data_IF_042719910504
#
_entry.id   IF_042719910504
#
_cell.length_a   1.000
_cell.length_b   1.000
_cell.length_c   1.000
_cell.angle_alpha   90.00
_cell.angle_beta   90.00
_cell.angle_gamma   90.00
#
_symmetry.space_group_name_H-M   'P 1'
#
loop_
_entity.id
_entity.type
_entity.pdbx_description
1 polymer ?
#
# COMPACT_ATOMS: atom_id res chain seq x y z
N UNK A 1 -22.35 3.05 16.93
CA UNK A 1 -21.06 2.68 16.93
C UNK A 1 -20.38 3.34 16.23
N UNK A 2 -20.69 3.30 14.57
CA UNK A 2 -19.28 4.12 13.76
C UNK A 2 -19.08 5.63 14.06
N UNK A 3 -19.88 6.46 14.44
CA UNK A 3 -19.82 7.89 14.97
C UNK A 3 -18.72 7.62 16.39
N UNK A 4 -18.99 6.72 17.16
CA UNK A 4 -18.38 6.65 18.60
C UNK A 4 -16.76 5.80 18.16
N UNK A 5 -16.80 5.14 17.24
CA UNK A 5 -15.33 4.55 16.71
C UNK A 5 -14.32 5.03 16.15
N UNK A 6 -15.64 6.60 15.20
CA UNK A 6 -14.41 7.16 14.65
C UNK A 6 -13.89 8.38 15.42
N UNK A 7 -14.60 8.75 16.86
CA UNK A 7 -14.04 9.41 17.69
C UNK A 7 -12.73 8.41 18.50
N UNK A 8 -13.00 7.72 18.86
CA UNK A 8 -12.04 6.51 19.40
C UNK A 8 -10.83 6.36 18.63
N UNK A 9 -11.05 6.41 16.96
CA UNK A 9 -9.83 6.49 16.15
C UNK A 9 -8.49 7.65 15.87
N UNK A 10 -9.17 9.29 16.48
CA UNK A 10 -8.42 9.65 16.42
C UNK A 10 -7.71 9.50 17.81
N UNK A 11 -7.87 8.89 18.75
CA UNK A 11 -7.36 8.82 19.76
C UNK A 11 -6.18 7.64 19.70
N UNK A 12 -6.66 6.62 18.85
CA UNK A 12 -5.39 5.24 18.42
C UNK A 12 -5.10 5.76 17.23
N UNK A 13 -4.82 6.25 16.20
CA UNK A 13 -4.09 7.21 15.73
C UNK A 13 -3.18 7.70 16.25
N UNK A 14 -3.18 8.64 17.19
CA UNK A 14 -1.81 9.42 18.20
C UNK A 14 -1.30 7.97 18.53
N UNK A 15 -1.84 6.72 19.36
CA UNK A 15 -1.08 5.58 19.85
C UNK A 15 -0.15 5.22 18.70
N UNK A 16 -0.61 5.16 17.42
CA UNK A 16 -0.16 4.56 16.16
C UNK A 16 1.32 5.41 16.08
N UNK A 17 1.49 7.08 16.09
CA UNK A 17 2.05 7.81 15.73
C UNK A 17 3.34 7.74 17.10
N UNK A 18 2.85 7.62 18.42
CA UNK A 18 3.77 7.71 19.22
C UNK A 18 4.72 6.35 19.24
N UNK A 19 4.45 5.02 18.59
CA UNK A 19 5.24 3.88 18.16
C UNK A 19 6.66 4.51 17.40
N UNK A 20 6.13 4.99 15.91
CA UNK A 20 6.94 5.95 15.10
C UNK A 20 7.58 6.80 15.27
N UNK A 21 7.07 7.76 16.62
CA UNK A 21 8.52 8.84 17.41
C UNK A 21 9.19 8.15 17.98
N UNK A 22 9.29 7.13 18.69
CA UNK A 22 9.70 6.46 19.39
C UNK A 22 11.40 6.19 18.99
N UNK A 23 10.80 5.40 17.85
CA UNK A 23 12.38 4.75 17.08
C UNK A 23 12.70 6.23 15.75
N UNK A 24 11.35 7.02 15.36
CA UNK A 24 11.69 7.91 14.18
C UNK A 24 12.06 9.18 14.73
N UNK A 25 12.03 9.16 16.25
CA UNK A 25 12.25 10.74 16.60
C UNK A 25 11.42 11.66 16.84
N UNK A 26 10.19 11.62 15.95
CA UNK A 26 9.43 12.89 15.27
C UNK A 26 8.14 11.55 13.96
N UNK A 27 7.14 12.23 14.25
CA UNK A 27 6.08 11.93 13.00
C UNK A 27 5.16 12.95 13.17
N UNK A 28 4.72 13.66 11.95
CA UNK A 28 5.34 13.31 11.10
C UNK A 28 7.07 13.13 10.46
N UNK A 29 6.99 12.95 9.60
CA UNK A 29 8.50 12.91 8.43
C UNK A 29 9.96 12.51 10.04
N UNK A 30 9.93 11.39 9.98
CA UNK A 30 11.04 10.25 10.86
C UNK A 30 12.09 10.90 10.21
N UNK A 31 13.06 11.02 11.24
CA UNK A 31 14.89 11.33 11.19
C UNK A 31 15.53 10.47 11.98
N UNK A 32 15.70 8.97 12.06
CA UNK A 32 16.26 8.21 11.99
C UNK A 32 17.14 7.56 10.78
N UNK A 33 16.39 7.73 9.69
CA UNK A 33 17.13 7.01 8.50
C UNK A 33 18.41 7.41 7.70
N UNK A 34 19.66 6.69 7.53
CA UNK A 34 20.60 7.21 7.11
C UNK A 34 20.95 6.28 5.69
N UNK A 35 21.63 6.59 5.03
CA UNK A 35 22.31 5.43 3.98
C UNK A 35 23.21 5.00 4.61
N UNK A 36 22.77 3.65 4.99
CA UNK A 36 23.26 1.94 5.29
C UNK A 36 22.44 1.88 6.90
N UNK A 37 21.64 2.26 6.89
CA UNK A 37 20.51 1.59 8.24
C UNK A 37 19.45 2.99 8.68
N UNK A 38 19.71 2.43 10.04
CA UNK A 38 19.38 3.83 10.95
C UNK A 38 20.17 4.50 12.17
N UNK A 39 19.78 5.52 12.81
CA UNK A 39 20.82 6.24 13.59
C UNK A 39 20.28 5.40 14.97
N UNK A 40 19.02 4.65 15.74
CA UNK A 40 18.91 4.30 16.52
C UNK A 40 20.18 3.18 17.24
N UNK A 41 20.60 3.99 18.28
CA UNK A 41 21.56 3.12 18.77
C UNK A 41 21.01 2.38 20.08
N UNK A 42 21.34 0.79 19.75
CA UNK A 42 20.63 -0.04 20.90
C UNK A 42 21.89 -0.34 21.99
N UNK A 43 21.40 0.48 23.20
CA UNK A 43 22.21 -0.11 24.28
C UNK A 43 21.55 -0.15 25.51
N UNK A 44 21.47 -1.49 26.64
CA UNK A 44 20.29 -1.43 27.42
C UNK A 44 20.74 -0.91 28.47
N UNK A 45 22.04 -0.17 28.71
CA UNK A 45 22.76 0.05 30.13
C UNK A 45 22.78 1.77 29.56
N UNK A 46 22.46 2.13 28.66
CA UNK A 46 22.26 3.88 28.37
C UNK A 46 21.06 4.58 28.40
N UNK A 47 20.96 5.13 29.22
CA UNK A 47 19.60 6.13 29.18
C UNK A 47 19.48 7.25 28.20
N UNK A 48 20.26 7.40 27.11
CA UNK A 48 20.66 8.40 25.86
C UNK A 48 20.10 7.02 24.67
N UNK A 49 19.89 5.94 24.78
CA UNK A 49 19.52 5.33 23.78
C UNK A 49 18.60 4.59 23.78
N UNK A 50 18.27 3.32 22.35
CA UNK A 50 16.91 2.56 22.81
C UNK A 50 17.06 1.70 23.41
N UNK A 51 16.21 1.64 24.68
CA UNK A 51 16.72 0.87 26.03
C UNK A 51 15.50 -0.44 26.14
N UNK A 52 15.31 -1.22 26.82
CA UNK A 52 14.56 -2.20 27.49
C UNK A 52 13.03 -1.05 27.24
N UNK A 53 13.14 -0.44 28.44
CA UNK A 53 12.25 0.69 28.81
C UNK A 53 11.38 0.94 27.54
N UNK A 54 12.47 1.54 26.30
CA UNK A 54 11.63 1.53 25.13
C UNK A 54 10.83 0.85 24.48
N UNK A 55 11.52 -0.12 24.28
CA UNK A 55 10.78 -1.44 23.53
C UNK A 55 9.66 -1.92 23.89
N UNK A 56 9.56 -2.22 25.99
CA UNK A 56 8.33 -2.55 26.08
C UNK A 56 7.44 -1.10 25.88
N UNK A 57 7.90 0.24 25.78
CA UNK A 57 6.52 0.99 25.57
C UNK A 57 6.32 1.09 23.82
N UNK A 58 6.61 0.38 23.01
CA UNK A 58 6.67 -0.12 21.51
C UNK A 58 5.52 -1.24 21.93
N UNK A 59 6.10 -2.09 22.33
CA UNK A 59 5.31 -3.28 22.30
C UNK A 59 3.55 -3.04 23.24
N UNK A 60 4.11 -2.77 24.20
CA UNK A 60 2.56 -1.80 24.92
C UNK A 60 1.41 -1.15 23.89
N UNK A 61 2.23 -0.21 23.26
CA UNK A 61 1.27 0.35 22.49
C UNK A 61 1.09 -0.43 20.80
N UNK A 62 1.69 -0.92 20.42
CA UNK A 62 1.54 -2.34 19.38
C UNK A 62 0.21 -3.06 19.89
N UNK A 63 0.17 -3.68 20.96
CA UNK A 63 -0.98 -4.30 21.37
C UNK A 63 -2.33 -3.66 21.54
N UNK A 64 -1.93 -2.20 22.40
CA UNK A 64 -3.21 -1.54 21.96
C UNK A 64 -4.11 -1.12 20.73
N UNK A 65 -2.78 -1.21 19.96
CA UNK A 65 -3.46 -0.83 18.55
C UNK A 65 -4.11 -1.96 17.89
N UNK A 66 -3.58 -3.43 18.28
CA UNK A 66 -3.60 -4.36 17.79
C UNK A 66 -5.43 -5.08 18.77
N UNK A 67 -5.62 -4.34 19.70
CA UNK A 67 -7.11 -4.07 20.71
C UNK A 67 -8.11 -3.88 19.23
N UNK A 68 -7.93 -2.67 18.99
CA UNK A 68 -8.68 -1.56 18.11
C UNK A 68 -8.96 -2.29 17.14
N UNK A 69 -8.16 -2.30 16.20
CA UNK A 69 -7.90 -2.82 14.93
C UNK A 69 -8.94 -4.25 14.72
N UNK A 70 -8.86 -5.01 15.93
CA UNK A 70 -9.32 -6.85 15.83
C UNK A 70 -10.75 -5.96 16.38
N UNK A 71 -11.01 -5.61 17.07
CA UNK A 71 -12.21 -5.28 18.05
C UNK A 71 -13.33 -4.46 17.82
N UNK A 72 -12.91 -3.44 16.54
CA UNK A 72 -13.65 -2.04 16.22
C UNK A 72 -13.71 -2.14 14.76
N UNK A 73 -12.06 -1.58 14.23
CA UNK A 73 -12.15 -1.40 12.99
C UNK A 73 -12.39 -2.73 12.16
N UNK A 74 -12.00 -3.70 12.44
CA UNK A 74 -12.31 -4.96 10.94
C UNK A 74 -14.01 -5.31 11.28
N UNK A 75 -14.69 -5.38 12.78
CA UNK A 75 -16.41 -5.47 12.68
C UNK A 75 -16.45 -4.20 12.20
N UNK A 76 -16.43 -2.82 12.33
CA UNK A 76 -17.07 -2.03 11.43
C UNK A 76 -17.29 -2.28 10.09
N UNK A 77 -15.51 -2.73 9.45
CA UNK A 77 -15.68 -2.94 8.02
C UNK A 77 -16.60 -4.20 7.14
N UNK A 78 -16.67 -5.13 7.93
CA UNK A 78 -17.29 -6.61 7.94
C UNK A 78 -18.76 -5.53 8.00
N UNK A 79 -19.35 -5.40 9.36
CA UNK A 79 -20.90 -4.15 8.84
C UNK A 79 -21.37 -3.40 8.07
N UNK A 80 -20.14 -2.45 7.67
CA UNK A 80 -20.34 -1.42 6.40
C UNK A 80 -20.49 -2.53 5.44
N UNK A 81 -19.70 -3.67 5.30
CA UNK A 81 -19.58 -4.38 4.17
C UNK A 81 -21.08 -4.78 3.88
N UNK A 82 -21.64 -5.74 4.93
CA UNK A 82 -22.96 -6.33 5.18
C UNK A 82 -23.82 -5.44 4.37
N UNK A 83 -24.35 -4.21 4.73
CA UNK A 83 -24.83 -3.29 4.89
C UNK A 83 -25.15 -2.32 3.34
N UNK A 84 -23.71 -2.79 2.34
CA UNK A 84 -23.22 -1.94 1.29
C UNK A 84 -22.90 -2.90 0.25
N UNK A 85 -23.68 -4.33 0.27
CA UNK A 85 -23.04 -5.46 -0.40
C UNK A 85 -23.35 -5.36 -1.77
N UNK A 86 -24.59 -4.75 -2.19
CA UNK A 86 -24.31 -4.23 -3.34
C UNK A 86 -23.42 -3.22 -3.94
N UNK A 87 -22.67 -2.50 -3.09
CA UNK A 87 -21.14 -1.91 -3.72
C UNK A 87 -20.21 -2.78 -4.33
N UNK A 88 -20.68 -4.32 -4.28
CA UNK A 88 -19.60 -5.10 -4.55
C UNK A 88 -19.47 -5.09 -6.14
N UNK A 89 -21.47 -4.76 -6.88
CA UNK A 89 -21.09 -4.58 -8.51
C UNK A 89 -20.19 -3.48 -8.94
N UNK A 90 -19.84 -2.63 -8.20
CA UNK A 90 -19.58 -1.06 -8.77
C UNK A 90 -18.21 -0.22 -8.15
N UNK A 91 -17.54 -0.10 -9.40
CA UNK A 91 -16.00 0.35 -9.07
C UNK A 91 -15.15 -0.30 -9.52
N UNK A 92 -15.31 -1.20 -10.24
CA UNK A 92 -14.16 -2.29 -11.16
C UNK A 92 -13.41 -1.49 -11.76
N UNK A 93 -12.22 -0.64 -11.88
CA UNK A 93 -11.32 0.11 -12.17
C UNK A 93 -10.62 -0.44 -13.57
N UNK A 94 -9.29 -0.32 -13.24
CA UNK A 94 -7.82 -0.82 -14.19
C UNK A 94 -8.17 -2.40 -13.23
N UNK A 95 -8.26 -3.50 -14.03
CA UNK A 95 -8.50 -4.66 -13.58
C UNK A 95 -6.61 -5.43 -13.89
N UNK A 96 -5.90 -4.55 -14.43
CA UNK A 96 -4.45 -4.71 -14.40
C UNK A 96 -3.81 -4.20 -12.45
N UNK A 97 -3.38 -5.38 -11.77
CA UNK A 97 -2.60 -4.98 -10.59
C UNK A 97 -1.39 -5.66 -10.31
N UNK A 98 -0.33 -4.36 -9.59
CA UNK A 98 0.78 -4.54 -9.54
C UNK A 98 0.91 -4.41 -8.12
N UNK A 99 2.19 -4.91 -7.49
CA UNK A 99 2.51 -4.81 -5.85
C UNK A 99 4.10 -5.16 -6.40
N UNK A 100 5.02 -4.49 -5.21
CA UNK A 100 6.56 -4.73 -5.22
C UNK A 100 6.72 -5.57 -4.05
N UNK A 101 7.59 -6.31 -3.74
CA UNK A 101 7.90 -7.10 -2.40
C UNK A 101 8.14 -5.97 -1.29
N UNK A 102 7.96 -6.53 -0.20
CA UNK A 102 7.83 -4.95 1.02
C UNK A 102 7.96 -5.89 2.27
N UNK A 103 8.38 -5.35 3.30
CA UNK A 103 8.62 -5.47 4.67
C UNK A 103 9.67 -6.89 4.92
N UNK A 104 11.03 -6.37 4.30
CA UNK A 104 12.39 -7.29 4.22
C UNK A 104 12.46 -8.11 5.24
N UNK A 105 12.63 -9.56 5.48
CA UNK A 105 12.66 -9.91 6.40
C UNK A 105 14.20 -11.04 7.06
N UNK A 106 15.06 -9.86 5.79
CA UNK A 106 16.26 -9.88 5.73
C UNK A 106 17.34 -8.87 5.39
N UNK A 107 18.51 -9.41 5.52
CA UNK A 107 19.57 -7.94 5.66
C UNK A 107 19.96 -7.58 4.10
N UNK A 108 19.42 -8.57 2.90
CA UNK A 108 19.53 -8.89 1.57
C UNK A 108 18.60 -8.44 1.08
N UNK A 109 17.60 -8.12 1.72
CA UNK A 109 15.61 -8.12 0.76
C UNK A 109 15.74 -9.01 -0.21
N UNK A 110 16.35 -9.99 0.20
CA UNK A 110 15.43 -11.68 -0.49
C UNK A 110 14.40 -12.40 -0.17
N UNK A 111 13.58 -11.90 0.88
CA UNK A 111 12.91 -12.64 1.94
C UNK A 111 11.77 -11.74 2.27
N UNK A 112 10.46 -11.96 1.74
CA UNK A 112 9.75 -10.44 2.87
C UNK A 112 8.07 -11.13 3.22
N UNK A 113 7.83 -10.25 3.84
CA UNK A 113 6.46 -10.26 4.62
C UNK A 113 5.49 -10.09 3.97
N UNK A 114 5.61 -9.10 2.61
CA UNK A 114 4.45 -8.39 1.63
C UNK A 114 4.73 -8.73 0.10
N UNK A 115 4.08 -9.95 0.00
CA UNK A 115 4.85 -10.46 -1.31
C UNK A 115 4.42 -9.42 -2.58
N UNK A 116 5.71 -9.39 -3.88
CA UNK A 116 5.24 -8.23 -5.02
C UNK A 116 4.87 -9.52 -6.28
N UNK A 117 4.07 -9.08 -7.20
CA UNK A 117 3.97 -9.30 -8.55
C UNK A 117 3.26 -8.31 -9.24
N UNK A 118 2.32 -9.47 -10.48
CA UNK A 118 1.27 -8.56 -11.75
C UNK A 118 0.69 -9.48 -11.55
N UNK A 119 -0.81 -8.96 -11.96
CA UNK A 119 -2.11 -9.82 -12.65
C UNK A 119 -2.47 -9.05 -13.35
N UNK A 120 -2.18 -9.34 -14.71
CA UNK A 120 -2.89 -8.63 -15.70
C UNK A 120 -4.95 -9.31 -15.29
N UNK A 121 -6.01 -7.90 -16.03
CA UNK A 121 -7.14 -8.29 -16.16
C UNK A 121 -7.63 -8.87 -15.48
N UNK A 122 -7.32 -8.99 -13.75
CA UNK A 122 -7.97 -9.89 -12.53
C UNK A 122 -7.63 -11.38 -12.87
N UNK A 123 -6.80 -11.66 -13.88
CA UNK A 123 -6.82 -13.11 -13.78
C UNK A 123 -5.70 -13.67 -12.72
N UNK A 124 -6.60 -13.87 -11.68
CA UNK A 124 -5.41 -14.40 -10.80
C UNK A 124 -4.52 -15.82 -11.46
N UNK A 125 -4.84 -16.38 -12.57
CA UNK A 125 -4.28 -17.60 -12.95
C UNK A 125 -2.82 -16.82 -13.73
N UNK A 126 -3.10 -15.54 -14.37
CA UNK A 126 -2.06 -15.01 -14.95
C UNK A 126 -0.94 -14.32 -14.43
N UNK A 127 -0.99 -14.46 -12.71
CA UNK A 127 -0.11 -14.27 -11.61
C UNK A 127 1.22 -14.31 -12.15
N UNK A 128 2.22 -13.44 -12.25
CA UNK A 128 3.65 -13.06 -12.21
C UNK A 128 4.13 -12.80 -11.31
N UNK A 129 5.59 -13.07 -10.62
CA UNK A 129 5.91 -13.51 -9.20
C UNK A 129 6.68 -11.88 -9.61
N UNK A 130 7.04 -11.13 -9.04
CA UNK A 130 8.17 -9.78 -8.62
C UNK A 130 8.83 -10.22 -7.49
N UNK A 131 10.08 -10.97 -7.44
CA UNK A 131 10.83 -11.91 -5.87
C UNK A 131 11.70 -10.66 -5.30
N UNK A 132 12.07 -9.67 -6.16
CA UNK A 132 12.88 -8.94 -5.18
C UNK A 132 13.02 -7.62 -5.38
N UNK A 133 13.39 -6.52 -5.25
CA UNK A 133 13.52 -5.26 -5.45
C UNK A 133 14.82 -4.61 -7.08
N UNK A 134 15.27 -5.75 -6.94
CA UNK A 134 16.36 -5.95 -8.19
C UNK A 134 15.76 -6.25 -9.69
N UNK A 135 14.34 -7.26 -9.54
CA UNK A 135 14.03 -7.74 -10.64
C UNK A 135 13.88 -6.89 -11.58
N UNK A 136 14.32 -7.42 -12.81
CA UNK A 136 14.57 -6.49 -14.40
C UNK A 136 13.31 -6.34 -14.84
N UNK A 137 12.22 -7.56 -15.00
CA UNK A 137 11.09 -7.67 -14.97
C UNK A 137 9.98 -6.17 -14.75
N UNK A 138 10.33 -5.77 -14.01
CA UNK A 138 9.89 -5.38 -12.84
C UNK A 138 10.21 -3.60 -13.22
N UNK A 139 11.78 -3.92 -12.92
CA UNK A 139 12.39 -2.27 -13.57
C UNK A 139 12.39 -1.37 -14.62
N UNK A 140 12.27 -2.34 -15.63
CA UNK A 140 12.40 -2.22 -17.23
C UNK A 140 10.94 -1.91 -17.28
N UNK A 141 10.22 -2.24 -16.56
CA UNK A 141 8.60 -1.70 -16.88
C UNK A 141 7.75 -0.58 -16.78
N UNK A 142 8.26 0.04 -16.18
CA UNK A 142 7.71 1.62 -15.14
C UNK A 142 8.38 2.48 -16.99
N UNK A 143 7.03 3.65 -17.19
CA UNK A 143 6.96 4.49 -17.64
C UNK A 143 6.21 5.81 -16.90
N UNK A 144 6.63 7.19 -17.05
CA UNK A 144 5.73 8.33 -17.04
C UNK A 144 5.95 8.97 -18.34
N UNK A 145 4.71 8.98 -18.67
CA UNK A 145 3.91 9.89 -19.86
C UNK A 145 3.41 11.30 -19.47
N UNK A 146 3.39 12.25 -19.59
CA UNK A 146 2.96 13.77 -19.50
C UNK A 146 2.20 13.85 -20.47
N UNK A 147 1.19 13.79 -21.46
CA UNK A 147 0.28 13.78 -22.82
C UNK A 147 -0.68 14.54 -21.76
N UNK A 148 -1.26 14.03 -21.07
CA UNK A 148 -2.33 14.92 -20.34
C UNK A 148 -2.12 15.49 -18.85
N UNK A 149 -0.44 15.91 -18.34
CA UNK A 149 -0.19 16.25 -17.27
C UNK A 149 0.50 17.93 -17.89
N UNK A 150 0.39 18.86 -16.98
CA UNK A 150 1.40 19.80 -16.82
C UNK A 150 2.59 20.21 -16.48
N UNK A 151 3.15 18.95 -17.18
CA UNK A 151 4.74 18.83 -17.78
C UNK A 151 5.59 19.03 -19.39
N UNK A 152 6.56 19.04 -19.40
CA UNK A 152 6.83 19.22 -20.88
C UNK A 152 8.38 18.20 -20.93
N UNK A 153 8.21 17.45 -22.40
CA UNK A 153 9.73 16.79 -22.11
C UNK A 153 10.67 17.34 -22.84
N UNK A 154 11.85 17.47 -23.22
CA UNK A 154 12.69 17.75 -23.95
C UNK A 154 12.79 16.59 -25.29
N UNK A 155 12.16 16.68 -26.23
CA UNK A 155 12.12 15.80 -27.12
C UNK A 155 11.44 14.44 -27.33
N UNK A 156 11.19 14.24 -25.76
CA UNK A 156 10.16 12.74 -26.30
C UNK A 156 9.19 12.78 -26.48
N UNK A 157 8.73 11.89 -27.62
CA UNK A 157 7.25 11.49 -28.32
C UNK A 157 6.91 10.15 -27.11
N UNK A 158 6.64 10.35 -26.19
CA UNK A 158 6.18 9.10 -25.49
C UNK A 158 6.28 9.31 -23.66
N UNK A 159 6.36 8.05 -22.91
CA UNK A 159 6.53 8.10 -21.45
C UNK A 159 8.17 7.79 -21.41
N UNK A 160 8.72 8.36 -20.49
CA UNK A 160 9.72 8.21 -20.11
C UNK A 160 10.45 7.13 -18.69
N UNK A 161 11.17 6.45 -18.81
CA UNK A 161 11.25 5.65 -17.79
C UNK A 161 12.19 6.87 -16.47
N UNK A 162 11.60 6.33 -14.96
CA UNK A 162 11.91 7.18 -14.06
C UNK A 162 13.71 8.12 -14.00
N UNK A 163 14.90 6.63 -14.67
CA UNK A 163 16.09 7.11 -14.63
C UNK A 163 16.32 8.25 -15.56
N UNK A 164 15.87 8.12 -16.55
CA UNK A 164 15.80 9.07 -17.72
C UNK A 164 14.11 10.66 -17.44
N UNK A 165 13.62 9.99 -16.14
CA UNK A 165 12.57 11.20 -16.19
C UNK A 165 12.93 12.81 -16.16
N UNK A 166 12.14 13.26 -16.77
CA UNK A 166 11.97 14.66 -16.59
C UNK A 166 10.91 15.26 -15.80
N UNK A 167 11.34 16.60 -14.99
CA UNK A 167 10.31 17.41 -14.51
C UNK A 167 10.25 18.79 -14.53
N UNK A 168 9.78 19.19 -15.67
CA UNK A 168 9.45 21.04 -16.24
C UNK A 168 8.61 21.15 -16.45
N UNK A 169 7.53 22.17 -15.69
CA UNK A 169 5.75 22.66 -15.40
C UNK A 169 5.70 23.22 -16.74
N UNK A 170 4.75 23.12 -16.85
CA UNK A 170 4.12 23.84 -17.66
C UNK A 170 2.65 23.53 -18.01
N UNK A 171 1.85 24.79 -17.11
CA UNK A 171 0.83 24.50 -16.69
C UNK A 171 -0.13 25.66 -17.90
N UNK A 172 -1.13 25.14 -18.14
CA UNK A 172 -1.92 25.50 -19.51
C UNK A 172 -3.11 25.82 -19.16
N UNK A 173 -3.98 26.00 -17.94
CA UNK A 173 -5.06 25.64 -17.49
C UNK A 173 -5.63 24.49 -17.83
N UNK A 174 -7.01 24.01 -17.20
CA UNK A 174 -7.27 22.62 -17.62
C UNK A 174 -7.98 22.39 -18.91
N UNK A 175 -8.00 21.42 -19.74
CA UNK A 175 -8.29 21.09 -21.14
C UNK A 175 -8.95 19.82 -20.76
N UNK A 176 -10.06 19.16 -21.29
CA UNK A 176 -10.73 18.17 -21.16
C UNK A 176 -9.76 16.92 -22.09
N UNK A 177 -9.47 17.63 -22.92
CA UNK A 177 -8.65 16.80 -24.72
C UNK A 177 -7.19 16.95 -24.31
N UNK A 178 -6.67 17.88 -23.40
CA UNK A 178 -5.49 18.47 -23.41
C UNK A 178 -4.94 18.06 -21.99
N UNK A 179 -4.59 18.91 -21.70
CA UNK A 179 -3.68 18.98 -20.06
C UNK A 179 -4.43 19.25 -19.15
N UNK A 180 -4.76 18.49 -18.00
CA UNK A 180 -5.67 18.68 -16.87
C UNK A 180 -4.85 18.33 -15.40
N UNK A 181 -4.05 17.94 -15.18
CA UNK A 181 -3.62 17.50 -13.88
C UNK A 181 -2.28 17.75 -13.82
N UNK A 182 -1.44 18.08 -12.29
CA UNK A 182 -0.11 17.37 -12.08
C UNK A 182 0.47 16.47 -11.74
N UNK A 183 -0.82 14.96 -11.84
CA UNK A 183 -0.09 14.25 -11.91
C UNK A 183 0.32 13.46 -13.48
N UNK A 184 1.31 12.97 -13.50
CA UNK A 184 2.36 12.49 -13.96
C UNK A 184 1.29 11.02 -14.34
N UNK A 185 1.22 10.39 -15.85
CA UNK A 185 0.58 8.83 -16.12
C UNK A 185 1.38 7.81 -16.11
N UNK A 186 2.12 7.41 -14.81
CA UNK A 186 2.73 5.93 -14.99
C UNK A 186 1.67 4.95 -15.66
N UNK A 187 2.56 4.28 -16.70
CA UNK A 187 2.30 2.61 -17.32
C UNK A 187 3.39 1.96 -16.99
N UNK A 188 2.91 0.52 -17.19
CA UNK A 188 4.29 -0.50 -16.34
C UNK A 188 3.63 -1.62 -17.97
N UNK A 189 4.49 -1.36 -18.76
CA UNK A 189 4.61 -1.94 -20.12
C UNK A 189 3.34 -1.60 -20.82
N UNK A 190 3.16 0.02 -20.78
CA UNK A 190 2.17 0.86 -21.31
C UNK A 190 0.86 0.09 -21.28
N UNK A 191 0.63 -0.61 -20.21
CA UNK A 191 -0.91 -0.78 -19.68
C UNK A 191 -0.91 -0.01 -18.16
N UNK A 192 -2.32 0.81 -18.02
CA UNK A 192 -2.71 1.15 -16.10
C UNK A 192 -2.69 0.33 -15.22
N UNK A 193 -2.27 0.62 -14.45
CA UNK A 193 -2.06 -0.16 -13.09
C UNK A 193 -3.13 0.16 -12.20
N UNK A 194 -3.59 -0.84 -11.17
CA UNK A 194 -4.06 -0.43 -9.95
C UNK A 194 -3.02 -0.97 -8.98
N UNK A 195 -2.64 -0.12 -7.48
CA UNK A 195 -1.58 -0.16 -6.81
C UNK A 195 -2.30 0.11 -5.37
N UNK A 196 -2.04 -0.56 -4.65
CA UNK A 196 -2.41 -0.12 -3.16
C UNK A 196 -2.66 -2.03 -2.08
N UNK A 197 -3.50 -1.88 -1.41
CA UNK A 197 -3.78 -2.59 -0.51
C UNK A 197 -4.64 -3.98 -1.07
N UNK A 198 -5.78 -3.62 -2.26
CA UNK A 198 -6.46 -4.57 -2.77
C UNK A 198 -5.09 -5.44 -3.92
N UNK A 199 -4.37 -4.51 -4.52
CA UNK A 199 -3.35 -5.71 -5.37
C UNK A 199 -2.46 -6.55 -4.81
N UNK A 200 -2.45 -5.88 -3.44
CA UNK A 200 -1.00 -6.84 -2.62
C UNK A 200 -2.06 -7.54 -2.07
N UNK A 201 -3.51 -8.00 -1.45
CA UNK A 201 -4.00 -8.95 -1.17
C UNK A 201 -4.55 -9.91 -2.13
N UNK A 202 -4.87 -9.23 -3.60
CA UNK A 202 -5.34 -10.02 -4.88
C UNK A 202 -3.58 -10.82 -5.07
N UNK A 203 -2.71 -10.31 -5.30
CA UNK A 203 -1.19 -10.94 -5.63
C UNK A 203 -1.10 -12.19 -4.01
N UNK A 204 -1.18 -11.63 -3.17
CA UNK A 204 -1.23 -12.58 -1.89
C UNK A 204 -2.00 -13.96 -2.10
N UNK A 205 -2.98 -13.44 -2.28
CA UNK A 205 -4.07 -14.47 -2.64
C UNK A 205 -3.79 -15.58 -3.85
N UNK A 206 -3.03 -14.72 -5.09
CA UNK A 206 -2.85 -15.54 -6.31
C UNK A 206 -1.57 -16.68 -5.60
N UNK A 207 -0.74 -16.17 -4.95
CA UNK A 207 0.14 -17.01 -4.14
C UNK A 207 0.06 -18.02 -3.36
N UNK A 208 -1.19 -18.26 -2.95
CA UNK A 208 -1.77 -18.93 -1.49
C UNK A 208 -1.40 -18.89 -0.48
N UNK A 209 -0.89 -17.09 -0.28
CA UNK A 209 -0.31 -17.01 1.17
C UNK A 209 -1.34 -16.79 2.06
N UNK A 210 -1.13 -18.39 3.17
CA UNK A 210 -2.38 -18.12 4.25
C UNK A 210 -2.42 -16.39 4.82
N UNK A 211 -1.61 -15.48 4.83
CA UNK A 211 -1.73 -14.47 5.39
C UNK A 211 -2.77 -13.44 4.78
N UNK A 212 -2.82 -13.87 3.52
CA UNK A 212 -3.71 -13.68 2.62
C UNK A 212 -4.85 -13.71 2.19
N UNK A 213 -4.72 -14.97 2.16
CA UNK A 213 -6.11 -16.04 1.31
C UNK A 213 -6.85 -15.94 2.50
N UNK A 214 -6.63 -16.73 4.09
CA UNK A 214 -7.60 -16.80 4.76
C UNK A 214 -8.41 -15.90 5.51
N UNK A 215 -7.80 -14.04 5.45
CA UNK A 215 -8.74 -13.35 6.01
C UNK A 215 -9.55 -13.04 4.76
N UNK A 216 -9.39 -13.36 3.48
CA UNK A 216 -10.45 -12.90 2.54
C UNK A 216 -11.49 -13.53 2.28
N UNK A 217 -10.90 -15.01 2.19
CA UNK A 217 -11.99 -15.80 2.06
C UNK A 217 -12.95 -16.02 3.60
N UNK A 218 -12.63 -16.00 4.67
CA UNK A 218 -13.29 -15.43 6.11
C UNK A 218 -14.10 -14.20 6.08
N UNK A 219 -13.54 -13.26 5.82
CA UNK A 219 -14.53 -12.26 5.05
C UNK A 219 -15.68 -12.50 3.93
N UNK A 220 -15.25 -12.73 2.91
CA UNK A 220 -16.35 -12.98 1.94
C UNK A 220 -17.37 -14.67 2.29
N UNK A 221 -16.50 -15.50 3.07
CA UNK A 221 -17.37 -16.14 3.67
C UNK A 221 -18.52 -15.53 4.68
N UNK A 222 -18.35 -14.89 5.57
CA UNK A 222 -18.86 -14.25 6.68
C UNK A 222 -20.02 -13.10 5.76
N UNK A 223 -20.32 -12.53 4.91
CA UNK A 223 -20.62 -12.05 3.56
C UNK A 223 -21.17 -12.56 3.05
N UNK A 224 -21.10 -13.82 2.48
CA UNK A 224 -22.13 -14.91 1.87
C UNK A 224 -21.66 -14.37 0.26
N UNK A 225 -20.46 -13.56 -0.01
CA UNK A 225 -20.12 -12.88 -1.20
C UNK A 225 -18.80 -13.86 -2.32
N UNK A 226 -19.20 -13.89 -3.13
CA UNK A 226 -18.27 -14.57 -3.86
C UNK A 226 -16.89 -14.09 -4.17
N UNK A 227 -15.66 -14.53 -4.94
CA UNK A 227 -14.22 -14.12 -4.60
C UNK A 227 -13.86 -12.65 -6.16
N UNK A 228 -15.22 -12.84 -6.90
CA UNK A 228 -15.61 -11.79 -7.68
C UNK A 228 -15.65 -10.53 -6.77
N UNK A 229 -16.24 -10.69 -5.81
CA UNK A 229 -16.73 -9.59 -4.88
C UNK A 229 -15.78 -8.30 -4.52
N UNK A 230 -14.14 -9.10 -4.74
CA UNK A 230 -13.32 -7.78 -4.17
C UNK A 230 -13.01 -7.16 -4.83
N UNK A 231 -13.10 -7.38 -6.54
CA UNK A 231 -12.81 -6.14 -7.89
C UNK A 231 -13.84 -5.06 -7.66
N UNK A 232 -14.01 -4.59 -6.40
CA UNK A 232 -14.77 -3.44 -6.29
C UNK A 232 -14.30 -1.90 -5.39
N UNK A 233 -14.86 -1.07 -5.25
CA UNK A 233 -15.09 -0.07 -4.33
C UNK A 233 -15.00 -0.63 -2.80
N UNK A 234 -16.08 -1.63 -2.43
CA UNK A 234 -16.38 -2.19 -1.28
C UNK A 234 -14.85 -3.30 -1.14
N UNK A 235 -14.15 -3.94 -1.83
CA UNK A 235 -13.46 -4.86 -1.91
C UNK A 235 -11.90 -4.22 -1.95
N UNK A 236 -11.87 -2.75 -2.29
CA UNK A 236 -10.68 -1.89 -1.95
C UNK A 236 -11.11 -1.71 -0.53
N UNK A 237 -12.10 -1.41 -0.04
CA UNK A 237 -11.92 -0.89 1.33
C UNK A 237 -11.68 -1.96 2.14
N UNK A 238 -12.18 -3.26 1.67
CA UNK A 238 -12.19 -4.34 2.65
C UNK A 238 -10.35 -5.08 2.75
N UNK A 239 -9.61 -4.74 1.85
CA UNK A 239 -8.66 -5.29 1.68
C UNK A 239 -7.20 -3.76 2.51
N UNK A 240 -8.16 -2.93 2.69
CA UNK A 240 -7.21 -1.74 3.81
C UNK A 240 -7.09 -2.23 4.96
#
# INVERSE_FOLDING_TARGET
>A
MAATHYLQALEVQRTANRIVSILGAKTPHIQNLTPGGVTNAINMDSQSTLTLERLWAIKALIDQLGDFINNAMMPDVAAVGALYADWTGHGAGVMNYLSVPDLPLDETGSTFSMPGGWIPGGDLAAFRPIPTFQDEFFRAGVKEAVNHSWYSYAGAAGGLHPFEGETSPGFTDFQDDGKYSWIKAPRWRGHAMEVGPLSRYVIGYAQNNPEFKEPVDKLLKDLGLPLKAIFSTLGRTAAR
#
